data_IF_385781594949
#
_entry.id   IF_385781594949
#
_cell.length_a   1.000
_cell.length_b   1.000
_cell.length_c   1.000
_cell.angle_alpha   90.00
_cell.angle_beta   90.00
_cell.angle_gamma   90.00
#
_symmetry.space_group_name_H-M   'P 1'
#
loop_
_entity.id
_entity.type
_entity.pdbx_description
1 polymer ?
#
# COMPACT_ATOMS: atom_id res chain seq x y z
N UNK A 1 22.41 -20.12 36.70
CA UNK A 1 23.30 -19.50 35.41
C UNK A 1 22.84 -18.02 36.15
N UNK A 2 24.14 -17.28 36.38
CA UNK A 2 23.44 -15.83 36.52
C UNK A 2 23.50 -15.17 35.21
N UNK A 3 22.18 -14.34 34.75
CA UNK A 3 21.93 -13.81 33.69
C UNK A 3 22.95 -12.48 33.86
N UNK A 4 23.42 -12.67 32.56
CA UNK A 4 24.48 -11.28 32.17
C UNK A 4 24.42 -10.23 32.03
N UNK A 5 24.39 -8.81 33.05
CA UNK A 5 23.73 -7.38 33.07
C UNK A 5 23.77 -6.95 31.33
N UNK A 6 24.55 -7.34 30.56
CA UNK A 6 25.15 -6.72 29.51
C UNK A 6 24.26 -7.48 28.51
N UNK A 7 23.18 -8.19 28.75
CA UNK A 7 22.06 -8.94 27.48
C UNK A 7 21.01 -7.87 26.87
N UNK A 8 21.60 -7.40 26.44
CA UNK A 8 20.98 -6.70 25.81
C UNK A 8 19.39 -7.39 24.90
N UNK A 9 18.06 -7.59 25.40
CA UNK A 9 17.69 -8.62 24.96
C UNK A 9 16.34 -7.41 23.90
N UNK A 10 16.39 -7.21 22.46
CA UNK A 10 15.27 -6.84 21.87
C UNK A 10 14.53 -7.76 21.53
N UNK A 11 12.86 -7.46 21.43
CA UNK A 11 12.25 -8.39 20.83
C UNK A 11 11.36 -7.28 20.06
N UNK A 12 10.87 -7.83 18.48
CA UNK A 12 10.19 -6.93 17.34
C UNK A 12 8.94 -7.84 17.24
N UNK A 13 8.11 -6.73 17.44
CA UNK A 13 6.31 -7.50 17.17
C UNK A 13 5.42 -6.24 16.27
N UNK A 14 4.92 -6.75 15.66
CA UNK A 14 4.26 -6.41 13.89
C UNK A 14 2.54 -6.39 14.92
N UNK A 15 1.93 -5.14 14.66
CA UNK A 15 0.53 -5.22 15.22
C UNK A 15 -0.10 -4.64 13.82
N UNK A 16 -1.87 -5.26 13.77
CA UNK A 16 -2.31 -4.66 13.10
C UNK A 16 -3.41 -3.94 13.62
N UNK A 17 -3.46 -2.74 13.54
CA UNK A 17 -4.34 -1.84 14.01
C UNK A 17 -5.44 -1.45 13.07
N UNK A 18 -6.52 -1.87 13.37
CA UNK A 18 -7.79 -1.58 12.48
C UNK A 18 -8.11 -0.12 12.81
N UNK A 19 -8.00 0.79 14.03
CA UNK A 19 -8.29 1.54 14.45
C UNK A 19 -7.41 2.53 15.42
N UNK A 20 -6.90 3.93 14.59
CA UNK A 20 -5.86 4.41 14.61
C UNK A 20 -6.34 5.45 15.47
N UNK A 21 -7.43 5.92 16.06
CA UNK A 21 -7.77 6.52 17.09
C UNK A 21 -7.75 5.97 18.67
N UNK A 22 -7.00 4.10 18.73
CA UNK A 22 -6.89 3.49 19.85
C UNK A 22 -5.33 3.32 19.54
N UNK A 23 -4.60 3.85 18.69
CA UNK A 23 -3.10 3.95 18.55
C UNK A 23 -2.62 4.48 19.81
N UNK A 24 -3.27 6.04 19.99
CA UNK A 24 -2.55 6.38 20.81
C UNK A 24 -3.35 6.18 22.43
N UNK A 25 -4.06 5.51 22.62
CA UNK A 25 -4.36 4.60 23.68
C UNK A 25 -3.09 3.85 24.20
N UNK A 26 -2.77 2.78 22.99
CA UNK A 26 -2.08 1.40 23.57
C UNK A 26 -0.74 2.55 23.63
N UNK A 27 -0.06 3.51 23.00
CA UNK A 27 0.70 4.08 23.66
C UNK A 27 1.09 4.37 24.71
N UNK A 28 -0.18 5.20 24.98
CA UNK A 28 -0.40 6.22 26.36
C UNK A 28 0.14 4.64 27.89
N UNK A 29 -0.22 3.35 26.84
CA UNK A 29 -0.43 2.36 28.28
C UNK A 29 0.81 1.47 28.40
N UNK A 30 1.49 2.06 27.45
CA UNK A 30 3.13 1.14 27.47
C UNK A 30 3.94 2.06 28.35
N UNK A 31 4.75 1.50 29.00
CA UNK A 31 6.28 2.36 29.24
C UNK A 31 7.09 2.85 28.35
N UNK A 32 7.30 4.03 28.31
CA UNK A 32 7.91 4.81 27.06
C UNK A 32 9.42 4.57 27.32
N UNK A 33 9.90 3.80 28.25
CA UNK A 33 11.14 3.67 28.79
C UNK A 33 11.53 2.09 28.19
N UNK A 34 10.20 1.57 28.21
CA UNK A 34 10.31 -0.06 27.94
C UNK A 34 10.68 -0.25 26.00
N UNK A 35 10.18 1.07 25.37
CA UNK A 35 10.18 1.27 23.78
C UNK A 35 11.88 1.71 23.33
N UNK A 36 12.33 1.10 22.54
CA UNK A 36 13.51 1.37 21.56
C UNK A 36 13.02 2.02 20.30
N UNK A 37 12.05 1.58 19.78
CA UNK A 37 11.41 2.16 18.63
C UNK A 37 10.36 1.60 18.16
N UNK A 38 9.42 2.92 17.35
CA UNK A 38 8.21 2.46 17.34
C UNK A 38 7.84 2.92 15.41
N UNK A 39 7.45 2.35 14.56
CA UNK A 39 7.82 2.28 13.15
C UNK A 39 6.33 2.06 12.75
N UNK A 40 6.07 2.70 11.69
CA UNK A 40 4.75 1.82 10.71
C UNK A 40 5.48 1.25 10.19
N UNK A 41 5.13 0.08 9.42
CA UNK A 41 5.55 -0.54 8.69
C UNK A 41 4.44 -0.98 7.32
N UNK A 42 3.90 -0.65 7.13
CA UNK A 42 2.51 0.02 6.31
C UNK A 42 1.48 -0.24 6.53
N UNK A 43 0.78 0.76 5.31
CA UNK A 43 -0.90 0.23 5.33
C UNK A 43 -1.37 -0.46 4.51
N UNK A 44 -2.69 -1.00 4.56
CA UNK A 44 -3.27 -2.35 4.25
C UNK A 44 -4.71 -1.62 4.37
N UNK A 45 -5.02 -2.50 3.16
CA UNK A 45 -6.76 -1.72 3.37
C UNK A 45 -7.49 -3.67 2.83
N UNK A 46 -8.60 -3.80 3.69
CA UNK A 46 -9.11 -4.96 3.59
C UNK A 46 -10.15 -5.80 2.34
N UNK A 47 -10.40 -4.47 1.46
CA UNK A 47 -10.71 -5.07 -0.03
C UNK A 47 -9.40 -4.62 -0.86
N UNK A 48 -8.34 -4.55 -0.72
CA UNK A 48 -6.79 -3.94 -1.22
C UNK A 48 -7.20 -5.59 -2.93
N UNK A 49 -7.08 -6.61 -2.12
CA UNK A 49 -7.26 -7.61 -3.57
C UNK A 49 -8.25 -7.95 -4.47
N UNK A 50 -9.65 -7.30 -3.53
CA UNK A 50 -10.87 -7.74 -4.49
C UNK A 50 -10.64 -6.09 -5.51
N UNK A 51 -10.05 -4.66 -4.85
CA UNK A 51 -9.64 -3.83 -5.63
C UNK A 51 -8.50 -3.80 -6.80
N UNK A 52 -8.10 -4.56 -6.76
CA UNK A 52 -6.67 -4.90 -7.45
C UNK A 52 -7.33 -5.80 -8.86
N UNK A 53 -8.05 -7.19 -8.38
CA UNK A 53 -8.53 -7.73 -9.10
C UNK A 53 -10.03 -7.00 -9.97
N UNK A 54 -10.90 -6.36 -9.75
CA UNK A 54 -11.66 -5.54 -9.99
C UNK A 54 -10.84 -4.63 -11.48
N UNK A 55 -10.16 -3.85 -10.54
CA UNK A 55 -8.91 -2.73 -11.54
C UNK A 55 -8.70 -3.65 -13.06
N UNK A 56 -8.21 -4.86 -12.90
CA UNK A 56 -7.39 -5.70 -13.69
C UNK A 56 -8.66 -5.94 -14.55
N UNK A 57 -9.36 -6.02 -14.69
CA UNK A 57 -10.75 -6.46 -14.99
C UNK A 57 -11.46 -5.14 -16.05
N UNK A 58 -11.42 -4.04 -15.19
CA UNK A 58 -11.81 -3.30 -15.77
C UNK A 58 -10.97 -2.85 -17.28
N UNK A 59 -9.27 -2.65 -16.78
CA UNK A 59 -8.31 -2.16 -17.65
C UNK A 59 -8.47 -2.97 -18.59
N UNK A 60 -8.82 -4.58 -18.45
CA UNK A 60 -8.92 -5.30 -20.08
C UNK A 60 -10.08 -5.09 -21.00
N UNK A 61 -11.58 -4.65 -19.97
CA UNK A 61 -12.42 -3.97 -21.04
C UNK A 61 -12.12 -2.60 -21.23
N UNK A 62 -11.54 -1.75 -20.75
CA UNK A 62 -11.02 -0.76 -21.56
C UNK A 62 -10.25 -1.35 -22.75
N UNK A 63 -9.65 -1.67 -22.41
CA UNK A 63 -8.35 -2.47 -23.74
C UNK A 63 -9.71 -2.79 -24.65
N UNK A 64 -9.89 -3.73 -24.87
CA UNK A 64 -11.20 -4.72 -25.53
C UNK A 64 -11.77 -3.43 -26.17
N UNK A 65 -12.81 -2.58 -25.63
CA UNK A 65 -13.05 -2.24 -26.19
C UNK A 65 -12.66 -0.54 -27.15
N UNK A 66 -11.62 0.11 -26.11
CA UNK A 66 -10.70 0.70 -27.34
C UNK A 66 -10.24 -0.30 -28.22
N UNK A 67 -9.71 -1.74 -28.64
CA UNK A 67 -9.45 -1.94 -29.98
C UNK A 67 -10.54 -2.65 -30.76
N UNK A 68 -12.14 -1.97 -30.53
CA UNK A 68 -13.22 -2.86 -31.14
C UNK A 68 -13.68 -1.14 -31.95
N UNK A 69 -13.39 -0.17 -31.88
CA UNK A 69 -13.55 1.25 -32.43
C UNK A 69 -12.50 1.52 -32.85
N UNK A 70 -11.14 1.11 -33.01
CA UNK A 70 -9.99 1.21 -33.57
C UNK A 70 -10.09 0.22 -35.13
N UNK A 71 -10.42 -1.52 -34.73
CA UNK A 71 -11.03 -1.82 -35.89
C UNK A 71 -11.73 -1.31 -36.69
N UNK A 72 -12.87 -1.00 -36.20
CA UNK A 72 -13.96 -0.33 -36.86
C UNK A 72 -13.53 0.66 -37.78
N UNK A 73 -12.60 1.66 -37.57
CA UNK A 73 -12.00 2.61 -37.95
C UNK A 73 -11.42 2.22 -39.58
N UNK A 74 -10.94 1.22 -39.41
CA UNK A 74 -9.95 0.56 -40.36
C UNK A 74 -10.89 -0.41 -41.40
N UNK A 75 -12.06 -0.41 -40.95
CA UNK A 75 -13.34 -1.74 -41.67
C UNK A 75 -12.80 -3.07 -41.24
N UNK A 76 -12.38 -3.39 -40.35
CA UNK A 76 -11.96 -4.48 -39.74
C UNK A 76 -12.94 -5.14 -38.69
N UNK A 77 -13.17 -6.33 -38.09
CA UNK A 77 -13.96 -6.31 -37.12
C UNK A 77 -12.84 -6.81 -36.06
N UNK A 78 -13.34 -6.65 -34.50
CA UNK A 78 -12.01 -7.47 -33.97
C UNK A 78 -12.53 -8.64 -33.60
N UNK A 79 -11.09 -9.37 -33.38
CA UNK A 79 -11.53 -11.20 -33.56
C UNK A 79 -11.04 -11.62 -32.23
N UNK A 80 -10.45 -12.68 -32.03
CA UNK A 80 -10.05 -13.57 -30.56
C UNK A 80 -8.87 -12.50 -29.52
N UNK A 81 -8.96 -12.61 -29.08
CA UNK A 81 -7.93 -12.24 -28.03
C UNK A 81 -6.64 -13.26 -28.29
N UNK A 82 -5.28 -12.78 -28.91
CA UNK A 82 -3.99 -13.69 -29.12
C UNK A 82 -3.13 -13.86 -27.91
N UNK A 83 -3.00 -12.41 -26.92
CA UNK A 83 -2.28 -11.90 -26.08
C UNK A 83 -3.29 -11.19 -25.02
N UNK A 84 -2.41 -11.47 -23.58
CA UNK A 84 -3.28 -11.16 -22.40
C UNK A 84 -1.91 -10.88 -21.45
N UNK A 85 -1.43 -9.42 -21.12
CA UNK A 85 -0.47 -9.62 -20.25
C UNK A 85 -0.90 -8.23 -19.65
N UNK A 86 -0.49 -8.48 -18.04
CA UNK A 86 -0.12 -7.66 -17.20
C UNK A 86 0.95 -6.75 -17.26
N UNK A 87 0.96 -5.18 -17.55
CA UNK A 87 1.88 -4.46 -17.61
C UNK A 87 2.36 -4.49 -15.91
N UNK A 88 3.38 -4.69 -15.61
CA UNK A 88 3.70 -4.79 -14.40
C UNK A 88 4.21 -3.07 -13.67
N UNK A 89 3.23 -2.80 -13.11
CA UNK A 89 3.44 -1.43 -12.51
C UNK A 89 3.56 -1.62 -11.51
N UNK A 90 5.08 -2.29 -10.43
CA UNK A 90 4.61 -2.45 -9.24
C UNK A 90 4.80 -0.49 -8.55
N UNK A 91 3.59 -0.67 -8.20
CA UNK A 91 3.42 1.01 -7.54
C UNK A 91 3.54 0.52 -5.77
N UNK A 92 5.16 -0.13 -5.32
CA UNK A 92 5.61 0.84 -4.19
C UNK A 92 4.96 1.97 -3.73
N UNK A 93 4.46 2.47 -2.55
CA UNK A 93 4.38 3.22 -1.75
C UNK A 93 6.01 3.72 -1.30
N UNK A 94 6.46 4.16 -1.67
CA UNK A 94 7.92 4.53 -1.26
C UNK A 94 8.24 6.04 -0.12
N UNK A 95 7.16 6.67 -0.91
CA UNK A 95 7.22 8.07 -0.24
C UNK A 95 6.19 8.36 1.27
N UNK A 96 6.05 7.46 1.87
CA UNK A 96 5.05 7.68 2.78
C UNK A 96 5.68 7.21 4.12
N UNK A 97 6.75 6.40 4.20
CA UNK A 97 7.49 6.24 5.74
C UNK A 97 8.71 6.61 5.69
N UNK A 98 9.26 7.80 4.34
CA UNK A 98 10.25 8.76 4.95
C UNK A 98 9.38 9.87 5.57
N UNK A 99 8.68 10.32 5.48
CA UNK A 99 8.00 11.20 5.75
C UNK A 99 7.22 11.16 7.22
N UNK A 100 6.64 10.27 7.27
CA UNK A 100 6.04 9.84 8.67
C UNK A 100 6.91 9.12 9.43
N UNK A 101 7.75 9.35 9.51
CA UNK A 101 9.52 8.73 10.35
C UNK A 101 9.86 10.21 10.61
N UNK A 102 10.29 10.83 10.00
CA UNK A 102 10.61 12.30 9.88
C UNK A 102 9.34 13.17 10.79
N UNK A 103 8.06 12.94 10.97
CA UNK A 103 7.09 13.44 11.86
C UNK A 103 7.15 13.36 12.90
N UNK A 104 7.44 11.29 12.87
CA UNK A 104 7.19 10.81 14.52
C UNK A 104 8.46 11.12 15.11
N UNK A 105 9.74 11.52 14.69
CA UNK A 105 10.75 11.64 14.89
C UNK A 105 10.81 12.82 16.35
N UNK A 106 10.26 14.14 14.72
CA UNK A 106 10.33 15.39 15.46
C UNK A 106 9.01 15.17 17.02
N UNK A 107 8.27 14.98 16.89
CA UNK A 107 6.77 14.72 17.85
C UNK A 107 7.74 13.88 19.13
N UNK A 108 8.23 12.70 18.72
CA UNK A 108 9.17 11.98 19.83
C UNK A 108 10.46 13.40 20.80
N UNK A 109 10.66 13.94 19.82
CA UNK A 109 11.68 15.17 20.38
C UNK A 109 11.43 16.08 21.46
N UNK A 110 9.85 16.78 21.05
CA UNK A 110 8.96 17.54 21.62
C UNK A 110 8.24 16.89 22.88
N UNK A 111 8.42 16.88 24.23
CA UNK A 111 8.12 16.38 25.03
C UNK A 111 6.42 17.16 25.42
N UNK A 112 5.23 16.47 24.63
CA UNK A 112 4.18 17.28 25.12
C UNK A 112 3.64 17.63 23.76
N UNK A 113 4.11 17.26 22.58
CA UNK A 113 3.47 17.89 20.72
C UNK A 113 2.76 16.80 20.75
N UNK A 114 1.07 17.55 20.54
CA UNK A 114 0.26 16.36 20.04
C UNK A 114 0.72 15.58 18.36
N UNK A 115 0.66 14.28 18.56
CA UNK A 115 1.25 13.36 17.15
C UNK A 115 0.44 14.11 16.60
N UNK A 116 0.90 14.17 15.04
CA UNK A 116 0.49 14.91 13.87
C UNK A 116 -0.75 13.84 13.42
N UNK A 117 -1.75 14.46 13.48
CA UNK A 117 -2.92 13.63 12.89
C UNK A 117 -2.70 12.76 11.56
N UNK A 118 -2.92 11.38 11.83
CA UNK A 118 -2.02 9.89 11.17
C UNK A 118 -3.47 10.37 10.05
N UNK A 119 -3.13 11.50 9.17
CA UNK A 119 -4.19 11.50 7.79
C UNK A 119 -3.90 10.23 6.58
N UNK A 120 -4.92 9.69 6.50
CA UNK A 120 -4.76 8.24 5.56
C UNK A 120 -4.52 9.45 4.16
N UNK A 121 -3.57 9.29 3.21
CA UNK A 121 -3.40 9.88 2.24
C UNK A 121 -3.67 8.21 1.12
N UNK A 122 -4.98 8.90 0.52
CA UNK A 122 -5.40 7.65 -0.56
C UNK A 122 -5.05 7.10 -1.03
N UNK A 123 -4.48 5.84 -0.79
CA UNK A 123 -3.95 4.76 -1.94
C UNK A 123 -4.27 4.97 -3.46
N UNK A 124 -3.59 5.46 -4.51
CA UNK A 124 -4.23 5.58 -5.65
C UNK A 124 -3.06 4.42 -6.15
N UNK A 125 -3.90 3.22 -6.81
CA UNK A 125 -4.49 2.01 -7.40
C UNK A 125 -3.86 2.61 -9.07
N UNK A 126 -2.91 1.96 -9.62
CA UNK A 126 -3.13 1.94 -10.97
C UNK A 126 -2.89 0.68 -11.52
N UNK A 127 -2.98 0.33 -12.46
CA UNK A 127 -3.39 -1.01 -13.56
C UNK A 127 -3.10 -0.82 -14.99
N UNK A 128 -2.13 -1.63 -15.38
CA UNK A 128 -1.75 -1.70 -16.86
C UNK A 128 -1.75 -2.93 -17.29
N UNK A 129 -2.92 -3.07 -18.48
CA UNK A 129 -2.86 -4.57 -19.71
C UNK A 129 -2.61 -4.03 -20.61
N UNK A 130 -2.06 -5.06 -21.06
CA UNK A 130 -1.74 -4.80 -22.69
C UNK A 130 -2.67 -6.23 -23.07
N UNK A 131 -3.24 -6.10 -24.10
CA UNK A 131 -4.11 -7.04 -25.04
C UNK A 131 -3.80 -6.80 -26.49
N UNK A 132 -3.03 -8.24 -27.39
CA UNK A 132 -3.37 -7.92 -28.69
C UNK A 132 -4.59 -9.08 -29.47
N UNK A 133 -5.11 -8.48 -29.99
CA UNK A 133 -6.57 -9.20 -30.65
C UNK A 133 -6.15 -9.32 -32.02
N UNK A 134 -6.71 -10.55 -32.92
CA UNK A 134 -6.71 -10.31 -34.24
C UNK A 134 -7.87 -9.42 -34.94
N UNK A 135 -7.64 -9.31 -36.07
CA UNK A 135 -8.50 -8.48 -37.03
C UNK A 135 -9.29 -9.57 -37.88
N UNK A 136 -10.63 -8.97 -38.16
CA UNK A 136 -11.83 -10.06 -39.11
C UNK A 136 -11.90 -9.17 -40.30
#
# INVERSE_FOLDING_TARGET
KKKNPDFLATKQYRIKVTDLSKWNQIMNAVDSKGIQNTNIEGYDHSKMETMKRDLKIQALKTAKDKATYLAEAVGERLGAALEIQEVNNSYYPQEMNVRMNQAMDKAMEEDGAAMPSIDFKKIKLNYQMRAVFELK
#
